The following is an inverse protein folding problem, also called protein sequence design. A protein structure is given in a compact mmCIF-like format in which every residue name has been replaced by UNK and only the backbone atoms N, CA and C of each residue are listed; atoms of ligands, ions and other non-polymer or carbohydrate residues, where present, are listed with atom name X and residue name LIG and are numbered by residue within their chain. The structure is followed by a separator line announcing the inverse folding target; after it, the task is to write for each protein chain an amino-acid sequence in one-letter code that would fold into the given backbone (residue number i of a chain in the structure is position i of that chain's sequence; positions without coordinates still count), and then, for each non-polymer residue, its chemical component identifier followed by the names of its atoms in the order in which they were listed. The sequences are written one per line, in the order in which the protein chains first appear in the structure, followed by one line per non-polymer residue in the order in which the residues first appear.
data_IF_678484379124
#
_entry.id   IF_678484379124
#
_cell.length_a   1.000
_cell.length_b   1.000
_cell.length_c   1.000
_cell.angle_alpha   90.00
_cell.angle_beta   90.00
_cell.angle_gamma   90.00
#
_symmetry.space_group_name_H-M   'P 1'
#
loop_
_entity.id
_entity.type
_entity.pdbx_description
1 polymer ?
#
# COMPACT_ATOMS: atom_id res chain seq x y z
N UNK A 1 7.27 13.39 18.22
CA UNK A 1 7.39 14.10 16.98
C UNK A 1 7.22 13.10 16.17
N UNK A 2 6.23 12.77 15.23
CA UNK A 2 5.80 11.96 14.40
C UNK A 2 6.22 11.80 13.06
N UNK A 3 6.26 10.81 12.85
CA UNK A 3 6.43 10.63 11.09
C UNK A 3 5.53 11.57 9.72
N UNK A 4 6.21 12.24 8.89
CA UNK A 4 5.37 13.09 8.21
C UNK A 4 4.92 12.48 7.32
N UNK A 5 3.35 12.20 6.60
CA UNK A 5 3.02 11.21 5.69
C UNK A 5 3.71 10.90 4.53
N UNK A 6 4.57 12.19 4.26
CA UNK A 6 5.64 11.36 2.67
C UNK A 6 6.85 10.65 3.48
N UNK A 7 7.14 10.88 4.66
CA UNK A 7 8.10 10.36 4.84
C UNK A 7 7.60 8.54 5.29
N UNK A 8 6.13 8.43 5.53
CA UNK A 8 5.49 7.47 5.61
C UNK A 8 5.42 6.21 4.46
N UNK A 9 5.14 7.56 3.39
CA UNK A 9 5.24 6.66 2.20
C UNK A 9 6.71 6.13 1.56
N UNK A 10 7.01 6.92 1.51
CA UNK A 10 9.02 6.98 1.55
C UNK A 10 9.13 5.63 1.76
N UNK A 11 9.02 5.22 3.48
CA UNK A 11 9.53 3.87 3.83
C UNK A 11 8.61 2.79 3.48
N UNK A 12 7.29 3.02 3.62
CA UNK A 12 6.60 1.96 2.73
C UNK A 12 7.06 1.78 1.64
N UNK A 13 6.97 2.08 0.73
CA UNK A 13 7.51 2.02 -0.65
C UNK A 13 9.10 1.80 -1.05
N UNK A 14 10.03 1.64 0.00
CA UNK A 14 11.22 0.67 0.65
C UNK A 14 10.91 -0.76 0.49
N UNK A 15 10.22 -0.98 1.62
CA UNK A 15 9.59 -2.64 1.85
C UNK A 15 9.34 -3.16 0.41
N UNK A 16 8.48 -2.74 -0.16
CA UNK A 16 7.83 -3.92 -1.71
C UNK A 16 9.52 -4.51 -2.34
N UNK A 17 8.75 -5.52 -3.08
CA UNK A 17 9.63 -6.23 -3.75
C UNK A 17 8.90 -6.73 -4.80
N UNK A 18 9.67 -7.12 -5.71
CA UNK A 18 8.99 -7.73 -6.92
C UNK A 18 8.27 -7.08 -7.83
N UNK A 19 7.47 -7.64 -7.94
CA UNK A 19 6.09 -7.06 -8.76
C UNK A 19 5.73 -5.81 -7.94
N UNK A 20 5.28 -5.97 -6.71
CA UNK A 20 5.00 -4.74 -6.11
C UNK A 20 5.56 -3.36 -6.13
N UNK A 21 6.92 -3.01 -6.05
CA UNK A 21 8.05 -2.43 -6.64
C UNK A 21 7.90 -1.96 -7.77
N UNK A 22 7.76 -2.75 -8.95
CA UNK A 22 7.78 -2.28 -10.29
C UNK A 22 5.94 -1.60 -10.14
N UNK A 23 5.01 -2.29 -9.63
CA UNK A 23 3.76 -2.15 -10.02
C UNK A 23 3.41 -0.25 -9.28
N UNK A 24 4.19 0.08 -8.26
CA UNK A 24 4.40 1.05 -7.76
C UNK A 24 4.75 2.37 -8.30
N UNK A 25 5.86 1.82 -9.28
CA UNK A 25 6.58 2.86 -10.13
C UNK A 25 5.58 3.37 -11.13
N UNK A 26 5.01 2.50 -11.25
CA UNK A 26 4.00 2.88 -12.73
C UNK A 26 2.55 3.45 -12.05
N UNK A 27 1.98 2.95 -10.80
CA UNK A 27 1.19 3.86 -10.42
C UNK A 27 1.74 5.32 -9.94
N UNK A 28 3.08 5.68 -9.66
CA UNK A 28 3.41 6.68 -9.33
C UNK A 28 3.84 7.84 -10.57
N UNK A 29 3.96 6.97 -12.12
CA UNK A 29 3.81 7.78 -12.79
C UNK A 29 2.65 7.88 -13.22
N UNK A 30 1.76 7.27 -13.19
CA UNK A 30 0.46 7.91 -13.49
C UNK A 30 -0.12 8.94 -12.35
N UNK A 31 -0.19 9.01 -11.01
CA UNK A 31 -0.61 9.53 -10.17
C UNK A 31 -0.08 11.05 -9.86
N UNK A 32 1.76 11.05 -9.77
CA UNK A 32 2.33 11.99 -9.77
C UNK A 32 2.18 13.09 -9.94
N UNK A 33 2.08 14.04 -9.57
CA UNK A 33 2.92 15.16 -10.51
C UNK A 33 4.33 15.77 -10.10
N UNK A 34 4.90 15.84 -11.15
CA UNK A 34 6.19 16.53 -10.81
C UNK A 34 6.89 16.76 -9.63
N UNK A 35 7.75 16.92 -9.00
CA UNK A 35 8.27 17.73 -7.41
C UNK A 35 6.75 17.63 -6.16
N UNK A 36 5.47 16.89 -6.59
CA UNK A 36 4.82 16.47 -5.57
C UNK A 36 4.65 15.01 -4.93
N UNK A 37 5.16 15.14 -3.54
CA UNK A 37 5.07 13.98 -2.97
C UNK A 37 3.62 13.11 -2.76
N UNK A 38 3.98 12.07 -3.05
CA UNK A 38 2.53 11.44 -2.60
C UNK A 38 2.20 11.18 -1.26
N UNK A 39 1.30 11.19 -0.61
CA UNK A 39 1.10 11.10 0.45
C UNK A 39 0.36 9.96 0.42
N UNK A 40 0.97 9.59 2.13
CA UNK A 40 0.45 8.07 2.55
C UNK A 40 -0.63 7.83 2.59
N UNK A 41 -1.56 8.28 2.47
CA UNK A 41 -3.34 7.47 2.43
C UNK A 41 -3.67 7.52 1.04
N UNK A 42 -2.85 7.91 -0.18
CA UNK A 42 -2.94 7.99 -1.47
C UNK A 42 -2.35 6.48 -1.57
N UNK A 43 -1.42 6.16 -1.30
CA UNK A 43 -0.25 4.90 -1.36
C UNK A 43 -1.13 3.89 -0.85
N UNK A 44 -1.96 3.88 -0.12
CA UNK A 44 -2.35 2.68 0.54
C UNK A 44 -3.76 2.92 0.23
N UNK A 45 -4.47 3.73 -0.50
CA UNK A 45 -5.63 3.37 -1.16
C UNK A 45 -5.11 2.34 -2.45
N UNK A 46 -4.30 2.81 -2.85
CA UNK A 46 -3.78 1.83 -4.39
C UNK A 46 -3.37 0.73 -3.79
N UNK A 47 -2.38 0.68 -2.60
CA UNK A 47 -1.60 -0.56 -2.30
C UNK A 47 -3.17 -1.76 -1.82
N UNK A 48 -3.76 -1.15 -1.07
CA UNK A 48 -5.28 -2.04 -0.69
C UNK A 48 -5.46 -2.47 -1.84
N UNK A 49 -6.14 -1.80 -2.65
CA UNK A 49 -6.49 -2.13 -3.80
C UNK A 49 -6.42 -3.15 -5.02
N UNK A 50 -5.24 -3.03 -4.74
CA UNK A 50 -4.44 -3.91 -5.95
C UNK A 50 -4.31 -5.51 -5.25
N UNK A 51 -3.67 -5.30 -3.84
CA UNK A 51 -3.44 -6.77 -3.00
C UNK A 51 -4.20 -7.01 -2.11
N UNK A 52 -5.42 -6.42 -1.60
CA UNK A 52 -5.99 -6.49 -0.56
C UNK A 52 -7.86 -6.47 -1.34
N UNK A 53 -8.06 -7.07 -2.49
CA UNK A 53 -9.43 -6.68 -2.66
C UNK A 53 -10.47 -7.80 -1.65
N UNK A 54 -11.69 -7.10 -1.93
CA UNK A 54 -12.81 -7.52 -0.86
C UNK A 54 -12.46 -9.39 -0.98
N UNK A 55 -12.30 -9.68 -1.84
CA UNK A 55 -12.53 -11.57 -1.43
C UNK A 55 -11.49 -11.58 -0.95
N UNK A 56 -10.23 -11.58 -1.30
CA UNK A 56 -9.24 -11.87 -0.09
C UNK A 56 -9.21 -11.23 1.22
N UNK A 57 -9.40 -10.23 1.71
CA UNK A 57 -10.02 -9.56 2.77
C UNK A 57 -11.25 -10.37 3.26
N UNK A 58 -11.89 -10.90 2.71
CA UNK A 58 -13.16 -11.81 3.31
C UNK A 58 -12.54 -13.06 4.21
N UNK A 59 -11.86 -13.52 3.38
CA UNK A 59 -10.59 -14.88 3.28
C UNK A 59 -10.04 -14.27 4.68
N UNK A 60 -9.39 -13.72 4.90
CA UNK A 60 -8.25 -13.22 5.72
C UNK A 60 -9.10 -13.36 7.21
N UNK A 61 -11.01 -12.59 7.00
CA UNK A 61 -11.43 -12.46 8.42
C UNK A 61 -12.01 -14.22 8.42
N UNK A 62 -12.42 -14.85 7.57
CA UNK A 62 -12.59 -16.05 7.97
C UNK A 62 -11.27 -16.92 8.64
N UNK A 63 -10.42 -16.93 7.98
CA UNK A 63 -9.08 -17.55 8.41
C UNK A 63 -8.66 -16.88 10.20
N UNK A 64 -8.90 -15.49 10.35
CA UNK A 64 -8.81 -15.32 12.13
C UNK A 64 -9.60 -16.03 12.22
N UNK A 65 -11.18 -15.97 11.99
CA UNK A 65 -12.13 -16.39 13.24
C UNK A 65 -11.67 -17.81 13.65
N UNK A 66 -11.49 -19.01 12.41
CA UNK A 66 -11.08 -20.19 12.88
C UNK A 66 -9.89 -20.70 13.89
N UNK A 67 -8.94 -19.76 13.88
CA UNK A 67 -7.49 -19.47 14.86
C UNK A 67 -8.60 -19.88 15.90
N UNK A 68 -7.75 -21.41 16.66
CA UNK A 68 -7.73 -21.71 17.79
C UNK A 68 -6.84 -21.20 18.34
N UNK A 69 -6.82 -20.97 19.65
CA UNK A 69 -5.78 -20.55 20.81
C UNK A 69 -5.24 -21.62 21.32
#
# INVERSE_FOLDING_TARGET
MGCTEENKTILGTYVLREEAIVWWRNVKLRIGVEGVAILWEVFKRKFLRKYFPADVKNKKVIEFMELKQ
#
